data_IF_017578812134
#
_entry.id   IF_017578812134
#
_cell.length_a   1.000
_cell.length_b   1.000
_cell.length_c   1.000
_cell.angle_alpha   90.00
_cell.angle_beta   90.00
_cell.angle_gamma   90.00
#
_symmetry.space_group_name_H-M   'P 1'
#
loop_
_entity.id
_entity.type
_entity.pdbx_description
1 polymer ?
#
# COMPACT_ATOMS: atom_id res chain seq x y z
N UNK A 1 7.97 -36.25 -10.55
CA UNK A 1 8.86 -35.48 -9.27
C UNK A 1 7.88 -35.54 -7.87
N UNK A 2 6.47 -35.69 -7.83
CA UNK A 2 6.16 -36.20 -6.80
C UNK A 2 6.55 -37.55 -5.72
N UNK A 3 7.03 -38.36 -6.66
CA UNK A 3 6.73 -39.94 -6.74
C UNK A 3 8.48 -40.16 -5.89
N UNK A 4 9.20 -38.75 -6.59
CA UNK A 4 10.43 -38.67 -5.57
C UNK A 4 10.41 -38.06 -4.42
N UNK A 5 9.82 -37.38 -4.29
CA UNK A 5 9.93 -36.71 -3.13
C UNK A 5 9.37 -37.24 -1.99
N UNK A 6 8.42 -37.88 -2.22
CA UNK A 6 7.66 -39.02 -1.00
C UNK A 6 9.14 -40.34 -1.01
N UNK A 7 9.32 -41.10 -1.82
CA UNK A 7 10.42 -41.87 -1.52
C UNK A 7 11.44 -41.16 -0.62
N UNK A 8 12.14 -39.74 -0.87
CA UNK A 8 13.33 -39.34 -0.36
C UNK A 8 12.76 -38.79 1.40
N UNK A 9 11.26 -38.66 1.29
CA UNK A 9 10.86 -37.98 2.94
C UNK A 9 10.91 -38.55 3.92
N UNK A 10 10.50 -40.10 3.25
CA UNK A 10 9.63 -41.33 3.99
C UNK A 10 10.92 -41.71 4.88
N UNK A 11 10.48 -41.98 6.54
CA UNK A 11 11.16 -43.29 7.14
C UNK A 11 11.77 -44.46 6.30
N UNK A 12 12.50 -45.79 6.29
CA UNK A 12 12.65 -46.60 5.92
C UNK A 12 11.16 -47.64 6.43
N UNK A 13 10.95 -47.60 7.63
CA UNK A 13 9.49 -48.44 7.94
C UNK A 13 8.46 -47.94 7.37
N UNK A 14 8.42 -46.57 7.00
CA UNK A 14 7.27 -45.86 6.54
C UNK A 14 7.31 -46.72 5.13
N UNK A 15 8.31 -46.91 4.29
CA UNK A 15 8.44 -47.19 3.38
C UNK A 15 7.84 -48.69 2.97
N UNK A 16 8.92 -49.41 4.01
CA UNK A 16 8.22 -51.11 3.97
C UNK A 16 7.06 -50.82 4.31
N UNK A 17 6.56 -50.28 4.93
CA UNK A 17 4.95 -50.48 5.16
C UNK A 17 3.97 -50.58 3.98
N UNK A 18 4.33 -49.31 3.51
CA UNK A 18 3.86 -49.24 2.26
C UNK A 18 3.82 -49.85 0.90
N UNK A 19 4.87 -50.49 0.71
CA UNK A 19 5.81 -51.52 0.20
C UNK A 19 4.59 -53.38 0.16
N UNK A 20 4.77 -53.22 1.56
CA UNK A 20 4.02 -54.18 1.32
C UNK A 20 2.80 -54.16 1.41
N UNK A 21 1.80 -53.38 1.86
CA UNK A 21 0.22 -52.86 1.25
C UNK A 21 0.51 -52.78 0.03
N UNK A 22 1.36 -52.19 -0.60
CA UNK A 22 1.26 -51.77 -2.71
C UNK A 22 1.52 -53.27 -3.21
N UNK A 23 2.49 -54.44 -2.71
CA UNK A 23 2.42 -55.43 -3.19
C UNK A 23 1.50 -56.15 -2.80
N UNK A 24 0.78 -56.72 -1.76
CA UNK A 24 -0.45 -57.24 -1.53
C UNK A 24 -1.56 -56.67 -2.50
N UNK A 25 -1.28 -55.43 -2.87
CA UNK A 25 -2.86 -54.94 -3.40
C UNK A 25 -2.36 -55.37 -5.48
N UNK A 26 -1.07 -55.08 -5.66
CA UNK A 26 -0.60 -55.64 -6.83
C UNK A 26 -1.08 -57.27 -7.23
N UNK A 27 -0.61 -57.81 -5.82
CA UNK A 27 -0.67 -59.45 -6.00
C UNK A 27 -2.59 -59.94 -6.79
N UNK A 28 -3.47 -58.99 -6.07
CA UNK A 28 -4.88 -58.88 -6.09
C UNK A 28 -5.62 -58.93 -7.70
N UNK A 29 -6.07 -59.75 -8.31
CA UNK A 29 -6.79 -59.49 -9.51
C UNK A 29 -7.72 -58.37 -8.86
N UNK A 30 -8.75 -59.44 -8.15
CA UNK A 30 -9.81 -58.80 -7.79
C UNK A 30 -9.97 -56.50 -7.56
N UNK A 31 -10.77 -56.91 -8.00
CA UNK A 31 -11.13 -54.88 -7.69
C UNK A 31 -11.20 -54.15 -6.55
N UNK A 32 -12.45 -55.36 -5.80
CA UNK A 32 -12.79 -55.06 -4.36
C UNK A 32 -11.61 -55.50 -3.02
N UNK A 33 -10.82 -56.52 -3.74
CA UNK A 33 -9.52 -57.08 -2.52
C UNK A 33 -8.83 -56.10 -2.73
N UNK A 34 -8.13 -55.53 -4.19
CA UNK A 34 -7.38 -54.48 -3.95
C UNK A 34 -7.89 -53.39 -3.18
N UNK A 35 -9.22 -52.87 -3.28
CA UNK A 35 -9.37 -51.74 -2.71
C UNK A 35 -9.38 -51.88 -1.49
N UNK A 36 -9.47 -52.81 -0.45
CA UNK A 36 -9.92 -52.92 0.80
C UNK A 36 -8.13 -53.45 1.25
N UNK A 37 -7.34 -54.16 0.80
CA UNK A 37 -5.87 -54.25 0.94
C UNK A 37 -5.44 -52.70 1.16
N UNK A 38 -5.77 -51.81 -0.08
CA UNK A 38 -5.34 -50.08 -0.20
C UNK A 38 -5.99 -49.52 1.05
N UNK A 39 -6.94 -49.84 1.17
CA UNK A 39 -8.04 -48.98 2.24
C UNK A 39 -7.30 -49.24 3.62
N UNK A 40 -6.88 -50.08 4.05
CA UNK A 40 -6.13 -50.53 4.94
C UNK A 40 -4.33 -49.60 5.89
N UNK A 41 -4.07 -49.18 4.48
CA UNK A 41 -3.34 -47.80 4.76
C UNK A 41 -3.98 -46.30 5.27
N UNK A 42 -4.97 -46.45 5.42
CA UNK A 42 -5.80 -45.53 5.83
C UNK A 42 -5.78 -45.73 7.52
N UNK A 43 -5.54 -46.62 7.96
CA UNK A 43 -5.65 -46.61 9.08
C UNK A 43 -4.56 -47.03 9.72
N UNK A 44 -3.08 -46.92 8.63
CA UNK A 44 -2.17 -46.98 9.42
C UNK A 44 -1.47 -45.83 10.19
N UNK A 45 -0.98 -45.80 11.32
CA UNK A 45 -0.23 -44.70 11.94
C UNK A 45 1.12 -44.48 11.42
N UNK A 46 0.98 -43.76 10.68
CA UNK A 46 2.38 -43.28 9.56
C UNK A 46 2.41 -41.92 10.03
N UNK A 47 3.31 -41.53 10.85
CA UNK A 47 3.34 -39.55 11.28
C UNK A 47 4.01 -39.08 9.68
N UNK A 48 4.78 -39.80 9.41
CA UNK A 48 5.92 -38.89 8.04
C UNK A 48 5.00 -38.59 6.99
N UNK A 49 3.70 -39.39 6.65
CA UNK A 49 2.54 -39.05 5.76
C UNK A 49 2.06 -38.19 6.16
N UNK A 50 1.58 -37.68 7.53
CA UNK A 50 1.09 -36.70 8.30
C UNK A 50 1.79 -35.28 7.98
N UNK A 51 3.03 -35.99 7.81
CA UNK A 51 4.09 -34.42 7.83
C UNK A 51 3.94 -33.76 6.44
N UNK A 52 3.93 -34.34 5.42
CA UNK A 52 4.19 -34.49 4.10
C UNK A 52 2.33 -33.35 3.42
N UNK A 53 1.32 -34.15 4.60
CA UNK A 53 0.17 -34.00 4.26
C UNK A 53 -0.42 -32.29 4.50
N UNK A 54 0.65 -31.34 4.90
CA UNK A 54 0.40 -30.27 5.51
C UNK A 54 0.32 -28.85 4.43
N UNK A 55 0.94 -30.13 3.11
CA UNK A 55 0.82 -28.90 2.20
C UNK A 55 -0.68 -29.15 1.16
N UNK A 56 -1.84 -28.39 0.73
CA UNK A 56 -2.50 -29.25 -0.04
C UNK A 56 -2.25 -29.81 -0.94
N UNK A 57 -2.55 -31.02 -1.55
CA UNK A 57 -2.73 -32.09 -2.42
C UNK A 57 -4.22 -31.02 -3.33
N UNK A 58 -4.08 -30.86 -4.38
CA UNK A 58 -4.90 -30.44 -5.57
C UNK A 58 -5.19 -31.72 -6.27
N UNK A 59 -6.52 -32.26 -6.42
CA UNK A 59 -6.87 -33.06 -7.48
C UNK A 59 -7.56 -32.06 -8.83
N UNK A 60 -7.20 -31.86 -10.01
CA UNK A 60 -7.79 -31.29 -11.09
C UNK A 60 -8.29 -31.93 -12.25
N UNK A 61 -9.47 -31.89 -12.10
CA UNK A 61 -10.54 -32.37 -13.42
C UNK A 61 -9.94 -31.40 -14.62
N UNK A 62 -9.12 -32.59 -15.83
CA UNK A 62 -9.29 -31.68 -16.90
C UNK A 62 -10.22 -31.64 -17.75
N UNK A 63 -11.20 -32.16 -17.67
CA UNK A 63 -12.51 -31.52 -18.55
C UNK A 63 -13.53 -30.58 -17.65
N UNK A 64 -13.09 -29.96 -16.26
CA UNK A 64 -13.90 -28.81 -15.95
C UNK A 64 -13.79 -27.55 -17.00
N UNK A 65 -14.47 -26.80 -17.31
CA UNK A 65 -14.67 -25.16 -17.52
C UNK A 65 -13.48 -24.41 -17.06
N UNK A 66 -12.44 -23.72 -18.10
CA UNK A 66 -11.51 -22.83 -17.39
C UNK A 66 -11.97 -21.88 -16.07
N UNK A 67 -13.34 -21.48 -16.68
CA UNK A 67 -13.85 -20.18 -15.39
C UNK A 67 -13.67 -21.22 -14.34
N UNK A 68 -14.39 -22.39 -14.09
CA UNK A 68 -14.56 -23.36 -12.63
C UNK A 68 -13.43 -23.42 -11.88
N UNK A 69 -12.44 -23.61 -13.13
CA UNK A 69 -11.19 -24.05 -12.47
C UNK A 69 -10.65 -22.94 -11.97
N UNK A 70 -10.67 -21.89 -12.72
CA UNK A 70 -9.66 -20.64 -11.64
C UNK A 70 -10.61 -20.19 -10.59
N UNK A 71 -11.97 -20.54 -10.72
CA UNK A 71 -12.52 -19.91 -9.43
C UNK A 71 -12.51 -20.99 -8.25
N UNK A 72 -11.85 -21.94 -8.33
CA UNK A 72 -11.90 -23.38 -7.29
C UNK A 72 -10.55 -23.07 -6.51
N UNK A 73 -9.60 -22.96 -8.07
CA UNK A 73 -8.03 -22.57 -7.59
C UNK A 73 -8.21 -21.24 -6.54
N UNK A 74 -9.05 -20.30 -6.83
CA UNK A 74 -8.77 -18.60 -6.19
C UNK A 74 -9.62 -18.90 -4.62
N UNK A 75 -11.09 -19.43 -4.70
CA UNK A 75 -11.34 -20.00 -3.15
C UNK A 75 -10.25 -20.86 -2.39
N UNK A 76 -10.12 -21.85 -2.72
CA UNK A 76 -9.33 -22.91 -2.46
C UNK A 76 -8.03 -21.88 -1.90
N UNK A 77 -7.05 -21.11 -2.57
CA UNK A 77 -6.08 -19.98 -2.12
C UNK A 77 -6.51 -18.88 -0.80
N UNK A 78 -7.65 -18.79 -1.51
CA UNK A 78 -8.04 -18.03 0.08
C UNK A 78 -8.74 -18.61 1.42
N UNK A 79 -8.83 -19.43 1.00
CA UNK A 79 -9.06 -20.45 2.46
C UNK A 79 -7.97 -20.81 3.17
N UNK A 80 -6.62 -21.40 2.28
CA UNK A 80 -5.58 -21.29 2.53
C UNK A 80 -4.79 -20.40 3.41
N UNK A 81 -5.20 -18.84 2.74
CA UNK A 81 -4.18 -17.96 3.39
C UNK A 81 -5.52 -17.90 4.81
N UNK A 82 -6.67 -17.82 4.45
CA UNK A 82 -7.21 -17.73 5.96
C UNK A 82 -6.77 -18.64 6.77
N UNK A 83 -6.98 -19.63 6.66
CA UNK A 83 -6.44 -20.77 7.47
C UNK A 83 -4.87 -20.82 8.06
N UNK A 84 -4.06 -19.97 7.54
CA UNK A 84 -2.50 -19.70 7.85
C UNK A 84 -2.24 -18.58 8.13
N UNK A 85 -3.46 -17.49 8.16
CA UNK A 85 -3.33 -16.41 8.86
C UNK A 85 -2.04 -15.20 7.92
N UNK A 86 -1.99 -15.85 6.52
CA UNK A 86 -1.42 -15.25 5.69
C UNK A 86 -1.70 -14.02 5.49
N UNK A 87 -1.16 -12.57 5.51
CA UNK A 87 -1.33 -11.61 4.89
C UNK A 87 -1.59 -11.61 3.09
N UNK A 88 -2.67 -10.94 2.50
CA UNK A 88 -2.70 -10.52 1.45
C UNK A 88 -1.71 -9.53 0.38
N UNK A 89 -0.82 -10.27 0.57
CA UNK A 89 0.44 -9.75 -0.87
C UNK A 89 -0.57 -10.27 -1.98
N UNK A 90 -0.70 -8.97 -2.66
CA UNK A 90 -1.22 -8.84 -3.79
C UNK A 90 -0.87 -7.88 -4.54
N UNK A 91 0.33 -7.68 -4.36
CA UNK A 91 1.43 -6.75 -5.53
C UNK A 91 2.24 -7.55 -6.46
N UNK A 92 2.13 -7.33 -7.80
CA UNK A 92 2.76 -7.59 -8.22
C UNK A 92 3.67 -7.01 -8.31
N UNK A 93 5.48 -7.07 -8.06
CA UNK A 93 6.03 -6.37 -8.44
C UNK A 93 6.58 -5.25 -9.46
N UNK A 94 5.97 -5.44 -10.50
CA UNK A 94 5.84 -4.86 -11.91
C UNK A 94 5.05 -3.86 -11.74
N UNK A 95 3.89 -4.00 -10.73
CA UNK A 95 3.17 -3.46 -10.60
C UNK A 95 3.39 -2.06 -9.50
N UNK A 96 4.64 -2.39 -8.73
CA UNK A 96 5.17 -0.98 -8.20
C UNK A 96 5.95 -0.42 -8.91
N UNK A 97 6.43 -0.51 -9.66
CA UNK A 97 6.84 0.39 -10.74
C UNK A 97 6.10 1.59 -11.38
N UNK A 98 4.36 0.62 -12.00
CA UNK A 98 3.57 1.95 -12.79
C UNK A 98 3.03 2.73 -11.35
N UNK A 99 2.90 2.02 -10.20
CA UNK A 99 2.34 2.88 -8.89
C UNK A 99 3.29 3.88 -9.04
N UNK A 100 4.34 3.84 -8.31
CA UNK A 100 5.78 4.80 -7.88
C UNK A 100 5.63 5.92 -9.48
N UNK A 101 5.25 5.16 -10.74
CA UNK A 101 5.36 5.93 -12.06
C UNK A 101 4.46 6.94 -12.01
N UNK A 102 2.60 6.79 -11.56
CA UNK A 102 2.17 7.58 -11.76
C UNK A 102 2.28 8.63 -10.53
N UNK A 103 2.37 8.45 -9.40
CA UNK A 103 3.07 9.04 -8.53
C UNK A 103 4.22 10.26 -8.55
N UNK A 104 5.23 9.73 -9.43
CA UNK A 104 6.47 10.62 -9.87
C UNK A 104 5.67 11.60 -10.45
N UNK A 105 5.24 11.48 -11.32
CA UNK A 105 4.44 11.76 -12.96
C UNK A 105 3.32 12.95 -12.49
N UNK A 106 2.78 12.69 -11.31
CA UNK A 106 1.72 13.52 -10.53
C UNK A 106 2.13 14.73 -10.08
N UNK A 107 3.16 14.08 -9.00
CA UNK A 107 3.76 15.02 -8.06
C UNK A 107 4.80 15.49 -8.47
N UNK A 108 5.46 15.52 -9.58
CA UNK A 108 6.93 16.24 -10.10
C UNK A 108 8.13 15.31 -9.35
N UNK A 109 8.40 14.26 -9.23
CA UNK A 109 9.51 13.72 -8.62
C UNK A 109 9.94 13.01 -9.84
N UNK A 110 11.52 13.68 -9.99
CA UNK A 110 12.08 12.98 -10.87
C UNK A 110 13.56 12.84 -10.61
N UNK A 111 14.53 11.76 -10.81
CA UNK A 111 15.88 11.30 -10.52
C UNK A 111 16.04 11.90 -9.15
N UNK A 112 14.45 11.42 -8.25
CA UNK A 112 15.16 11.60 -6.90
C UNK A 112 15.21 12.83 -5.95
N UNK A 113 14.14 13.90 -6.64
CA UNK A 113 14.07 15.20 -6.51
C UNK A 113 13.01 15.43 -6.64
N UNK A 114 11.95 16.48 -6.17
CA UNK A 114 11.16 16.73 -6.31
C UNK A 114 11.03 18.08 -6.68
N UNK A 115 10.34 18.58 -8.31
CA UNK A 115 10.54 18.85 -9.27
C UNK A 115 9.24 19.80 -8.98
N UNK A 116 8.52 20.65 -8.23
CA UNK A 116 7.14 21.97 -8.21
C UNK A 116 7.00 21.96 -9.73
N UNK A 117 7.93 22.69 -10.63
CA UNK A 117 7.54 22.76 -12.36
C UNK A 117 7.31 21.52 -13.03
N UNK A 118 7.48 20.20 -12.49
CA UNK A 118 7.40 19.43 -13.20
C UNK A 118 5.75 18.44 -12.64
N UNK A 119 5.00 19.21 -11.96
CA UNK A 119 4.06 19.02 -11.51
C UNK A 119 3.20 18.60 -12.62
N UNK A 120 2.23 17.57 -12.69
CA UNK A 120 0.97 17.21 -14.01
C UNK A 120 0.10 17.17 -13.96
N UNK A 121 -1.03 17.27 -14.50
CA UNK A 121 -2.57 16.98 -14.68
C UNK A 121 -2.17 15.61 -14.54
N UNK A 122 -3.79 14.86 -14.09
CA UNK A 122 -4.29 13.99 -14.25
C UNK A 122 -4.40 13.52 -15.36
N UNK A 123 -5.04 14.39 -16.04
CA UNK A 123 -5.08 14.42 -17.66
C UNK A 123 -3.50 13.63 -18.33
N UNK A 124 -2.42 14.29 -18.11
CA UNK A 124 -1.14 14.39 -18.87
C UNK A 124 -0.43 13.24 -18.32
N UNK A 125 -0.88 12.80 -17.18
CA UNK A 125 -0.32 11.64 -16.53
C UNK A 125 -1.01 10.39 -17.10
N UNK A 126 -2.03 10.42 -17.23
CA UNK A 126 -3.21 9.26 -18.20
C UNK A 126 -2.62 9.46 -19.72
N UNK A 127 -2.63 10.47 -20.39
CA UNK A 127 -1.82 10.33 -21.60
C UNK A 127 -0.64 9.81 -21.65
N UNK A 128 0.54 10.24 -20.99
CA UNK A 128 2.13 9.73 -20.50
C UNK A 128 1.96 8.25 -20.12
N UNK A 129 1.21 7.39 -19.50
CA UNK A 129 1.06 6.08 -18.57
C UNK A 129 0.56 5.45 -20.09
N UNK A 130 -0.34 6.03 -20.77
CA UNK A 130 -0.78 5.17 -21.98
C UNK A 130 -2.16 4.27 -21.32
N UNK A 131 -2.72 5.06 -19.54
CA UNK A 131 -3.72 4.05 -19.22
C UNK A 131 -5.45 4.69 -19.51
N UNK A 132 -6.11 3.40 -18.85
CA UNK A 132 -7.34 4.60 -18.93
C UNK A 132 -7.51 5.51 -17.73
N UNK A 133 -8.04 6.44 -17.10
CA UNK A 133 -8.36 7.67 -16.49
C UNK A 133 -8.78 7.05 -15.05
N UNK A 134 -9.51 6.05 -14.96
CA UNK A 134 -9.55 5.09 -13.80
C UNK A 134 -8.46 4.11 -13.41
N UNK A 135 -7.52 4.25 -14.33
CA UNK A 135 -6.28 3.14 -13.83
C UNK A 135 -5.29 3.38 -13.40
N UNK A 136 -5.13 5.04 -13.92
CA UNK A 136 -4.04 5.77 -13.70
C UNK A 136 -4.38 6.75 -12.33
N UNK A 137 -5.67 6.62 -12.01
CA UNK A 137 -6.08 6.98 -10.32
C UNK A 137 -5.71 5.85 -9.64
N UNK A 138 -6.14 4.71 -9.58
CA UNK A 138 -5.74 3.39 -8.68
C UNK A 138 -4.28 3.33 -8.39
N UNK A 139 -3.80 3.57 -9.73
CA UNK A 139 -1.98 3.19 -9.40
C UNK A 139 -1.56 4.78 -8.82
N UNK A 140 -2.07 5.78 -9.26
CA UNK A 140 -1.57 6.85 -8.22
C UNK A 140 -1.76 6.95 -6.99
N UNK A 141 -3.19 6.70 -6.46
CA UNK A 141 -3.93 6.11 -5.04
C UNK A 141 -2.86 5.06 -4.41
N UNK A 142 -2.35 3.65 -5.02
CA UNK A 142 -1.59 3.13 -4.43
C UNK A 142 -0.27 3.76 -4.07
N UNK A 143 0.56 4.41 -5.21
CA UNK A 143 1.57 4.94 -4.94
C UNK A 143 1.53 5.86 -3.87
N UNK A 144 0.25 6.77 -3.98
CA UNK A 144 0.46 7.84 -2.58
C UNK A 144 0.83 7.09 -1.38
N UNK A 145 -0.34 5.59 -1.48
CA UNK A 145 -0.29 5.18 -0.18
C UNK A 145 1.28 4.09 0.39
N UNK A 146 1.55 3.65 -1.08
CA UNK A 146 3.36 2.89 -0.76
C UNK A 146 4.05 4.16 -0.22
N UNK A 147 4.15 5.58 -0.77
CA UNK A 147 5.45 6.21 -0.15
C UNK A 147 4.88 6.71 0.99
N UNK A 148 3.38 7.24 1.42
CA UNK A 148 3.42 8.16 2.28
C UNK A 148 3.10 7.21 4.11
N UNK A 149 2.29 5.40 3.38
CA UNK A 149 2.00 4.82 4.04
C UNK A 149 0.54 5.22 4.68
N UNK A 150 -0.41 5.96 4.01
CA UNK A 150 -1.84 6.64 4.05
C UNK A 150 -2.80 6.01 2.77
N UNK A 151 -4.01 5.50 3.52
CA UNK A 151 -5.14 5.78 2.48
C UNK A 151 -5.01 6.84 1.39
N UNK A 152 -4.85 6.86 0.58
CA UNK A 152 -5.68 8.34 -0.25
C UNK A 152 -6.72 8.99 0.38
N UNK A 153 -6.83 9.75 0.81
CA UNK A 153 -8.17 10.96 1.09
C UNK A 153 -7.51 12.26 0.70
N UNK A 154 -8.51 13.30 0.57
CA UNK A 154 -7.77 14.63 0.03
C UNK A 154 -7.38 15.21 1.74
N UNK A 155 -7.65 14.71 2.58
CA UNK A 155 -7.19 15.25 3.71
C UNK A 155 -5.88 14.84 4.42
N UNK A 156 -5.18 13.29 3.72
CA UNK A 156 -3.81 12.80 3.81
C UNK A 156 -3.39 13.47 2.68
N UNK A 157 -3.47 13.77 1.74
CA UNK A 157 -3.11 14.59 0.64
C UNK A 157 -2.87 16.02 1.05
N UNK A 158 -3.95 16.77 1.66
CA UNK A 158 -3.42 18.28 2.41
C UNK A 158 -2.11 17.86 3.31
N UNK A 159 -2.37 16.73 4.26
CA UNK A 159 -1.48 16.82 5.37
C UNK A 159 -0.28 16.37 4.62
N UNK A 160 0.21 15.85 4.28
CA UNK A 160 1.61 15.43 3.37
C UNK A 160 1.45 16.14 2.71
N UNK A 161 1.22 16.42 1.57
CA UNK A 161 1.88 17.65 0.20
C UNK A 161 1.08 18.67 -0.04
N UNK A 162 -0.03 19.00 0.72
CA UNK A 162 -0.52 20.43 0.71
C UNK A 162 0.43 21.44 0.91
N UNK A 163 1.30 21.39 2.46
CA UNK A 163 2.05 22.40 2.21
C UNK A 163 3.53 22.30 1.14
N UNK A 164 3.40 21.74 0.67
CA UNK A 164 4.61 21.26 -0.54
C UNK A 164 4.29 21.87 -1.87
N UNK A 165 3.04 22.15 -2.52
CA UNK A 165 2.22 22.34 -3.49
C UNK A 165 1.93 23.64 -3.06
N UNK A 166 1.49 24.02 -2.34
CA UNK A 166 0.78 25.44 -2.34
C UNK A 166 1.28 26.31 -1.94
N UNK A 167 2.28 26.18 -0.84
CA UNK A 167 3.17 27.34 -0.07
C UNK A 167 3.64 29.16 -1.15
N UNK A 168 3.39 28.60 -2.86
CA UNK A 168 4.18 29.24 -3.25
C UNK A 168 2.16 30.39 -4.29
N UNK A 169 1.30 29.74 -3.86
CA UNK A 169 0.19 30.25 -4.05
C UNK A 169 -0.35 30.71 -2.92
N UNK A 170 0.57 30.93 -1.57
CA UNK A 170 -0.10 31.65 -0.43
C UNK A 170 1.21 32.53 -0.12
N UNK A 171 2.08 33.19 -1.32
CA UNK A 171 2.70 34.11 -1.23
C UNK A 171 4.38 33.74 -0.31
N UNK A 172 3.80 32.53 0.86
CA UNK A 172 4.99 32.10 1.81
C UNK A 172 5.94 30.93 1.14
N UNK A 173 7.07 31.64 0.74
CA UNK A 173 8.43 31.07 0.85
C UNK A 173 8.05 30.69 2.19
N UNK A 174 8.62 28.67 1.68
CA UNK A 174 8.44 27.71 2.90
C UNK A 174 10.12 28.06 3.16
N UNK A 175 10.24 28.36 4.39
CA UNK A 175 11.79 28.30 5.27
C UNK A 175 12.16 26.93 4.63
N UNK A 176 13.69 27.39 3.87
CA UNK A 176 14.38 25.93 3.95
C UNK A 176 14.59 24.89 5.32
N UNK A 177 14.45 26.08 6.53
CA UNK A 177 14.08 24.76 7.57
C UNK A 177 12.92 23.92 7.37
N UNK A 178 12.06 24.18 7.34
CA UNK A 178 11.31 22.84 6.97
C UNK A 178 11.54 21.84 6.66
N UNK A 179 11.94 21.30 5.61
CA UNK A 179 13.06 20.40 4.55
C UNK A 179 13.73 19.59 5.47
N UNK A 180 14.66 20.19 6.40
CA UNK A 180 15.52 19.65 6.95
C UNK A 180 15.09 19.11 8.62
N UNK A 181 14.06 19.43 9.32
CA UNK A 181 13.21 18.67 9.90
C UNK A 181 12.82 17.23 9.99
N UNK A 182 12.02 17.05 8.86
CA UNK A 182 11.48 15.86 8.00
C UNK A 182 13.27 14.53 7.89
N UNK A 183 14.18 15.13 7.84
CA UNK A 183 15.46 14.67 7.58
C UNK A 183 16.00 14.18 8.78
N UNK A 184 15.53 14.63 10.03
CA UNK A 184 16.02 14.18 11.20
C UNK A 184 15.22 12.85 11.80
N UNK A 185 15.97 11.67 11.99
CA UNK A 185 15.77 10.42 12.42
C UNK A 185 15.21 10.62 14.29
N UNK A 186 13.81 10.69 14.48
CA UNK A 186 13.11 10.80 15.77
C UNK A 186 14.03 10.04 17.16
N UNK A 187 15.43 10.05 17.40
CA UNK A 187 16.01 9.80 18.70
C UNK A 187 15.66 10.67 19.38
N UNK A 188 14.79 10.40 20.32
CA UNK A 188 14.11 10.92 21.58
C UNK A 188 15.75 10.64 22.46
N UNK A 189 15.91 11.95 22.67
CA UNK A 189 17.10 12.34 23.73
C UNK A 189 16.25 12.58 25.37
N UNK A 190 16.63 12.04 25.74
CA UNK A 190 16.12 12.58 27.31
C UNK A 190 16.82 13.76 27.55
N UNK A 191 15.56 14.71 27.73
CA UNK A 191 15.88 16.41 28.17
C UNK A 191 15.77 16.19 29.80
N UNK A 192 16.69 16.50 30.32
CA UNK A 192 16.61 17.19 31.74
C UNK A 192 15.53 18.23 32.42
N UNK A 193 14.69 18.52 32.91
CA UNK A 193 13.90 19.17 33.54
C UNK A 193 14.27 20.38 33.70
N UNK A 194 15.45 20.43 33.69
CA UNK A 194 16.21 22.18 33.74
C UNK A 194 16.45 22.63 32.95
N UNK A 195 16.13 22.76 31.97
CA UNK A 195 15.98 23.32 30.75
C UNK A 195 15.16 24.65 30.14
N UNK A 196 13.92 24.73 31.23
CA UNK A 196 12.74 25.65 30.48
C UNK A 196 13.11 26.60 31.33
N UNK A 197 14.07 26.82 32.53
CA UNK A 197 14.19 28.11 33.23
C UNK A 197 15.26 28.81 32.85
N UNK A 198 14.80 30.01 32.20
CA UNK A 198 15.72 31.67 32.28
C UNK A 198 16.61 31.69 31.23
N UNK A 199 16.62 32.12 29.94
CA UNK A 199 17.51 32.21 29.40
C UNK A 199 17.28 34.04 28.23
N UNK A 200 16.91 34.84 29.24
CA UNK A 200 16.47 36.21 28.43
C UNK A 200 18.00 36.93 28.18
N UNK A 201 18.40 36.66 27.03
CA UNK A 201 19.43 36.86 26.42
C UNK A 201 19.54 38.60 25.85
N UNK A 202 20.16 39.46 26.65
CA UNK A 202 19.87 41.13 26.37
C UNK A 202 20.77 41.09 24.66
N UNK A 203 20.57 40.22 24.19
CA UNK A 203 21.17 40.82 22.47
C UNK A 203 20.06 40.53 21.38
N UNK A 204 18.93 41.27 20.71
CA UNK A 204 18.32 41.34 19.75
C UNK A 204 18.42 40.03 19.19
N UNK A 205 17.80 38.54 19.53
CA UNK A 205 17.53 37.67 18.92
C UNK A 205 16.08 37.20 19.92
N UNK A 206 15.13 37.28 18.71
CA UNK A 206 13.83 36.88 19.19
C UNK A 206 14.13 35.56 19.54
N UNK A 207 13.50 35.13 21.12
CA UNK A 207 13.36 34.06 21.77
C UNK A 207 12.39 32.86 20.90
N UNK A 208 13.25 31.75 21.04
CA UNK A 208 12.65 30.54 20.31
C UNK A 208 11.15 30.44 20.48
N UNK A 209 10.27 30.91 21.63
CA UNK A 209 8.94 31.21 21.67
C UNK A 209 8.74 32.29 20.61
N UNK A 210 9.18 33.01 20.52
CA UNK A 210 8.50 33.92 19.16
C UNK A 210 8.89 33.74 18.04
N UNK A 211 9.93 33.23 17.94
CA UNK A 211 10.20 31.83 16.66
C UNK A 211 8.70 31.10 16.14
N UNK A 212 8.18 30.77 17.93
CA UNK A 212 7.46 29.66 17.26
C UNK A 212 6.10 30.71 16.97
N UNK A 213 5.15 31.41 17.94
CA UNK A 213 4.57 32.64 17.30
C UNK A 213 5.16 32.50 15.69
N UNK A 214 6.10 33.25 15.07
CA UNK A 214 6.00 32.73 13.33
C UNK A 214 5.45 31.56 12.94
N UNK A 215 5.50 30.29 13.56
CA UNK A 215 4.86 28.99 12.95
C UNK A 215 3.59 29.31 13.03
N UNK A 216 2.62 29.82 13.04
CA UNK A 216 1.19 30.05 12.40
C UNK A 216 0.77 29.60 11.72
N UNK A 217 1.03 29.98 10.54
CA UNK A 217 0.74 30.45 9.72
C UNK A 217 0.58 29.19 9.10
N UNK A 218 0.96 27.86 9.31
CA UNK A 218 1.15 25.97 8.37
C UNK A 218 -0.51 25.82 9.07
N UNK A 219 -1.02 26.17 10.13
CA UNK A 219 -2.25 26.11 10.51
C UNK A 219 -3.23 26.44 9.72
N UNK A 220 -3.03 27.37 9.74
CA UNK A 220 -4.23 28.34 9.02
C UNK A 220 -4.39 28.08 7.39
N UNK A 221 -3.06 27.60 6.38
CA UNK A 221 -2.96 27.41 5.15
C UNK A 221 -3.52 26.16 5.20
N UNK A 222 -3.65 25.27 6.80
CA UNK A 222 -4.05 23.74 6.41
C UNK A 222 -6.03 23.73 6.65
N UNK A 223 -5.97 24.82 7.43
CA UNK A 223 -7.54 25.08 7.85
C UNK A 223 -8.37 25.42 6.35
N UNK A 224 -7.67 26.84 5.83
CA UNK A 224 -7.92 27.15 4.62
C UNK A 224 -8.22 26.19 3.48
N UNK A 225 -7.52 24.92 3.42
CA UNK A 225 -7.68 23.51 2.05
C UNK A 225 -8.34 22.69 2.77
N UNK A 226 -9.02 22.42 3.74
CA UNK A 226 -9.93 21.82 4.62
C UNK A 226 -11.44 22.58 3.99
N UNK A 227 -11.37 23.88 4.03
CA UNK A 227 -12.68 24.37 4.22
C UNK A 227 -12.85 24.86 2.44
N UNK A 228 -11.97 24.65 1.66
CA UNK A 228 -11.98 24.62 0.10
C UNK A 228 -12.32 22.85 -0.41
N UNK A 229 -11.79 22.16 0.64
CA UNK A 229 -12.35 21.13 0.08
C UNK A 229 -14.15 21.26 0.27
N UNK A 230 -14.33 21.48 1.91
CA UNK A 230 -15.89 21.29 1.66
C UNK A 230 -16.40 21.99 1.16
N UNK A 231 -16.48 23.17 0.70
CA UNK A 231 -16.86 24.28 -0.27
C UNK A 231 -16.97 23.28 -1.73
N UNK A 232 -16.04 22.39 -2.11
CA UNK A 232 -15.70 22.13 -3.19
C UNK A 232 -16.71 20.69 -3.40
N UNK A 233 -16.98 20.10 -2.23
CA UNK A 233 -17.86 19.03 -2.04
C UNK A 233 -19.45 19.30 -1.39
N UNK A 234 -19.45 20.60 -1.45
CA UNK A 234 -20.72 21.30 -1.65
C UNK A 234 -21.68 21.53 -2.82
N UNK A 235 -20.60 21.43 -3.58
CA UNK A 235 -20.94 22.07 -5.50
C UNK A 235 -20.43 23.58 -5.41
N UNK A 236 -20.18 24.38 -4.83
CA UNK A 236 -19.52 26.11 -4.84
C UNK A 236 -19.09 25.96 -6.33
N UNK A 237 -19.07 27.01 -6.96
CA UNK A 237 -17.64 27.36 -8.50
C UNK A 237 -17.12 27.71 -7.59
N UNK A 238 -15.91 28.41 -8.40
CA UNK A 238 -14.22 28.78 -8.16
C UNK A 238 -14.62 30.12 -7.49
N UNK A 239 -15.31 30.69 -8.24
CA UNK A 239 -16.02 32.29 -7.95
C UNK A 239 -16.54 31.98 -6.34
N UNK A 240 -17.51 31.50 -6.23
CA UNK A 240 -18.26 31.54 -4.69
C UNK A 240 -17.21 31.12 -3.68
N UNK A 241 -16.24 30.03 -3.75
CA UNK A 241 -15.07 29.86 -2.81
C UNK A 241 -14.04 30.72 -2.68
N UNK A 242 -14.15 31.72 -3.81
CA UNK A 242 -12.96 32.80 -3.87
C UNK A 242 -13.71 33.71 -2.50
N UNK A 243 -14.63 34.35 -3.01
CA UNK A 243 -15.77 34.81 -1.82
C UNK A 243 -16.33 34.73 -0.80
N UNK A 244 -15.86 33.10 -0.53
CA UNK A 244 -16.42 32.21 0.74
C UNK A 244 -15.29 32.64 1.47
N UNK A 245 -14.37 32.66 1.26
CA UNK A 245 -12.88 32.74 1.80
C UNK A 245 -12.33 33.96 1.79
N UNK A 246 -12.68 35.35 1.47
CA UNK A 246 -12.24 36.48 1.24
C UNK A 246 -10.71 36.43 0.68
N UNK A 247 -10.02 35.36 -0.16
CA UNK A 247 -9.06 35.98 -0.66
C UNK A 247 -9.42 36.60 -1.89
N UNK A 248 -7.48 36.77 -2.56
CA UNK A 248 -7.65 37.46 -4.09
C UNK A 248 -7.67 36.60 -4.93
N UNK A 249 -8.16 37.40 -6.19
CA UNK A 249 -8.59 36.27 -7.09
C UNK A 249 -7.42 35.40 -7.87
N UNK A 250 -5.53 36.06 -6.96
CA UNK A 250 -4.74 35.43 -7.80
C UNK A 250 -4.79 34.11 -6.82
N UNK A 251 -5.23 33.48 -6.11
CA UNK A 251 -5.66 32.47 -5.50
C UNK A 251 -6.36 31.54 -6.25
N UNK A 252 -7.11 31.97 -7.73
CA UNK A 252 -7.97 31.47 -8.66
C UNK A 252 -7.09 29.92 -9.09
N UNK A 253 -5.65 30.04 -9.54
CA UNK A 253 -5.21 29.21 -9.76
C UNK A 253 -4.92 27.71 -9.10
N UNK A 254 -4.61 27.90 -8.09
CA UNK A 254 -4.73 27.00 -6.82
C UNK A 254 -6.42 26.41 -6.55
N UNK A 255 -7.27 26.85 -6.25
CA UNK A 255 -8.38 26.27 -6.52
C UNK A 255 -8.68 25.35 -7.44
N UNK A 256 -8.29 26.02 -8.61
CA UNK A 256 -8.23 25.28 -9.67
C UNK A 256 -7.82 24.23 -9.68
N UNK A 257 -6.94 23.64 -9.40
CA UNK A 257 -5.80 22.67 -9.33
C UNK A 257 -6.40 21.85 -8.08
N UNK A 258 -6.85 22.65 -6.89
CA UNK A 258 -7.22 21.60 -5.49
C UNK A 258 -8.49 20.63 -6.02
N UNK A 259 -9.37 21.32 -6.54
CA UNK A 259 -10.61 20.99 -7.55
C UNK A 259 -10.26 19.11 -7.99
N UNK A 260 -8.82 20.30 -9.15
CA UNK A 260 -8.71 18.66 -10.08
C UNK A 260 -8.33 17.14 -9.06
N UNK A 261 -7.18 17.52 -7.80
CA UNK A 261 -7.52 17.03 -7.30
C UNK A 261 -7.84 16.03 -6.45
N UNK A 262 -9.32 17.05 -5.71
CA UNK A 262 -10.39 16.45 -5.14
C UNK A 262 -11.44 15.39 -6.16
N UNK A 263 -11.31 15.88 -7.66
CA UNK A 263 -11.76 14.87 -8.41
C UNK A 263 -11.31 13.24 -8.98
N UNK A 264 -9.84 13.32 -8.59
CA UNK A 264 -9.02 12.40 -8.64
C UNK A 264 -9.14 11.17 -8.27
#
# INVERSE_FOLDING_TARGET
MAKLLLAANLQPETLRLLSEHFSRAADNTDSRNRFESLSLLNSAECPDLDLLANIPLYQLNPAAPAEEFNSDLKNLRDQWRERLKLPNSRVSEKKYEDYLRAWDLREGWSEGKYHRDAVRSMKDVVKELGQSKTSARNWYRSGFKLVTGHEFSVENWVEVMGVTQLSRLLGETVAQASGRRALRANSRRPVDDTTVSGGRNQQGNPGVVEELAAQQAPQDVQQMLLRISKLIAKGCSDQEILEDLEVEETALPAIVEFRETHET
#
